data_IF_146720637476
#
_entry.id   IF_146720637476
#
_cell.length_a   1.000
_cell.length_b   1.000
_cell.length_c   1.000
_cell.angle_alpha   90.00
_cell.angle_beta   90.00
_cell.angle_gamma   90.00
#
_symmetry.space_group_name_H-M   'P 1'
#
loop_
_entity.id
_entity.type
_entity.pdbx_description
1 polymer ?
#
# COMPACT_ATOMS: atom_id res chain seq x y z
N UNK A 1 17.20 10.27 -9.61
CA UNK A 1 17.93 9.00 -8.16
C UNK A 1 17.90 9.87 -7.14
N UNK A 2 16.57 9.86 -6.09
CA UNK A 2 16.78 10.86 -4.89
C UNK A 2 17.27 10.35 -3.77
N UNK A 3 18.82 10.37 -4.41
CA UNK A 3 19.70 9.85 -3.04
C UNK A 3 19.78 10.41 -1.66
N UNK A 4 19.19 11.97 -1.57
CA UNK A 4 19.24 12.00 -0.32
C UNK A 4 18.26 11.93 0.63
N UNK A 5 16.61 11.65 -0.45
CA UNK A 5 16.12 11.18 0.65
C UNK A 5 15.94 9.79 0.71
N UNK A 6 16.71 8.97 0.01
CA UNK A 6 16.90 7.65 0.30
C UNK A 6 17.75 7.26 1.42
N UNK A 7 18.65 8.10 1.53
CA UNK A 7 19.82 8.00 2.65
C UNK A 7 19.18 8.86 3.73
N UNK A 8 18.06 10.11 3.62
CA UNK A 8 17.60 10.29 4.53
C UNK A 8 16.63 9.12 5.65
N UNK A 9 15.70 8.58 4.54
CA UNK A 9 15.11 7.13 5.10
C UNK A 9 15.95 6.13 6.13
N UNK A 10 17.13 5.94 5.19
CA UNK A 10 17.76 4.72 5.67
C UNK A 10 18.46 4.99 7.37
N UNK A 11 18.43 6.20 7.31
CA UNK A 11 19.29 7.13 8.72
C UNK A 11 18.04 6.67 9.73
N UNK A 12 16.77 6.99 9.38
CA UNK A 12 15.78 6.39 10.32
C UNK A 12 14.95 5.33 10.28
N UNK A 13 15.48 4.18 9.65
CA UNK A 13 15.61 2.91 9.18
C UNK A 13 13.97 2.86 8.39
N UNK A 14 13.59 3.55 7.57
CA UNK A 14 12.80 3.11 6.80
C UNK A 14 13.19 2.52 5.12
N UNK A 15 12.98 0.89 5.61
CA UNK A 15 13.25 0.11 4.48
C UNK A 15 12.01 0.07 3.12
N UNK A 16 10.87 0.80 3.60
CA UNK A 16 9.97 0.34 2.55
C UNK A 16 10.21 1.53 0.74
N UNK A 17 9.73 1.07 -0.15
CA UNK A 17 10.40 1.39 -1.16
C UNK A 17 10.46 3.06 -1.39
N UNK A 18 11.25 3.82 -2.06
CA UNK A 18 10.94 5.25 -2.37
C UNK A 18 9.36 5.35 -3.51
N UNK A 19 8.36 5.60 -3.32
CA UNK A 19 7.55 6.20 -4.77
C UNK A 19 7.47 7.31 -5.06
N UNK A 20 8.03 7.73 -6.47
CA UNK A 20 7.86 9.33 -6.55
C UNK A 20 6.44 9.43 -7.16
N UNK A 21 5.49 10.17 -6.77
CA UNK A 21 4.52 10.36 -7.44
C UNK A 21 3.99 10.51 -9.07
N UNK A 22 5.39 11.08 -9.69
CA UNK A 22 5.48 11.00 -11.59
C UNK A 22 5.38 9.41 -11.78
N UNK A 23 5.42 8.58 -11.04
CA UNK A 23 5.28 7.29 -11.73
C UNK A 23 3.99 6.99 -12.13
N UNK A 24 3.04 7.46 -11.67
CA UNK A 24 1.34 7.33 -11.47
C UNK A 24 1.27 8.11 -13.16
N UNK A 25 1.34 8.80 -13.23
CA UNK A 25 1.45 9.24 -14.81
C UNK A 25 1.76 8.40 -15.64
N UNK A 26 2.32 6.99 -16.02
CA UNK A 26 2.18 6.12 -16.57
C UNK A 26 0.78 5.86 -16.53
N UNK A 27 -0.15 6.02 -15.37
CA UNK A 27 -1.50 5.11 -15.52
C UNK A 27 -2.10 6.01 -15.51
N UNK A 28 -2.66 6.44 -16.44
CA UNK A 28 -3.48 8.17 -16.25
C UNK A 28 -4.89 7.86 -15.93
N UNK A 29 -5.55 6.35 -16.51
CA UNK A 29 -6.60 6.15 -16.17
C UNK A 29 -7.12 5.76 -14.83
N UNK A 30 -5.91 5.39 -13.90
CA UNK A 30 -6.00 4.89 -12.87
C UNK A 30 -5.97 5.72 -11.71
N UNK A 31 -5.10 6.65 -11.99
CA UNK A 31 -4.52 7.49 -11.09
C UNK A 31 -4.58 8.98 -11.92
N UNK A 32 -5.74 9.39 -11.78
CA UNK A 32 -5.43 10.89 -12.87
C UNK A 32 -4.78 12.29 -12.01
N UNK A 33 -3.72 12.29 -12.34
CA UNK A 33 -2.82 13.78 -12.12
C UNK A 33 -3.78 15.02 -11.95
N UNK A 34 -4.65 15.23 -12.99
CA UNK A 34 -5.56 16.18 -12.94
C UNK A 34 -6.32 16.33 -11.94
N UNK A 35 -6.89 15.06 -11.36
CA UNK A 35 -7.87 14.94 -10.17
C UNK A 35 -7.33 15.50 -9.02
N UNK A 36 -5.86 16.07 -8.94
CA UNK A 36 -5.09 16.34 -7.70
C UNK A 36 -5.52 17.64 -7.40
N UNK A 37 -5.66 18.24 -5.78
CA UNK A 37 -6.06 19.26 -5.44
C UNK A 37 -4.56 20.74 -5.70
N UNK A 38 -3.85 20.06 -6.54
CA UNK A 38 -2.45 20.48 -6.58
C UNK A 38 -2.65 21.78 -7.85
N UNK A 39 -2.10 22.99 -7.56
CA UNK A 39 -2.44 24.03 -8.51
C UNK A 39 -1.71 23.51 -10.31
N UNK A 40 -2.00 24.81 -10.96
CA UNK A 40 -1.69 23.95 -12.23
C UNK A 40 -0.33 23.98 -12.83
N UNK A 41 0.17 24.70 -12.04
CA UNK A 41 1.45 25.33 -12.32
C UNK A 41 2.34 24.08 -11.21
N UNK A 42 1.68 23.36 -10.21
CA UNK A 42 2.50 22.67 -9.83
C UNK A 42 2.31 21.23 -10.57
N UNK A 43 1.05 20.90 -10.97
CA UNK A 43 0.81 19.81 -11.86
C UNK A 43 1.95 19.97 -13.41
N UNK A 44 1.90 21.02 -13.60
CA UNK A 44 3.14 21.33 -14.85
C UNK A 44 4.38 20.81 -14.23
N UNK A 45 5.03 21.60 -13.17
CA UNK A 45 5.94 20.93 -12.66
C UNK A 45 6.68 19.72 -12.48
N UNK A 46 5.05 19.02 -11.36
CA UNK A 46 5.24 17.57 -11.82
C UNK A 46 5.94 17.16 -12.85
N UNK A 47 4.59 16.90 -14.12
CA UNK A 47 4.97 16.14 -15.28
C UNK A 47 6.41 16.77 -15.75
N UNK A 48 6.76 17.86 -15.63
CA UNK A 48 7.88 18.20 -16.32
C UNK A 48 9.08 17.59 -15.75
N UNK A 49 9.36 17.15 -13.97
CA UNK A 49 10.40 16.49 -13.39
C UNK A 49 10.92 17.82 -12.62
N UNK A 50 10.70 18.87 -13.00
CA UNK A 50 11.14 20.53 -12.32
C UNK A 50 10.81 20.37 -10.77
N UNK A 51 9.77 19.63 -10.11
CA UNK A 51 9.29 19.24 -8.79
C UNK A 51 8.55 18.22 -8.82
N UNK A 52 9.57 17.27 -7.47
CA UNK A 52 8.90 15.99 -7.24
C UNK A 52 8.63 15.97 -5.76
N UNK A 53 7.77 14.92 -6.06
CA UNK A 53 6.91 14.45 -4.63
C UNK A 53 7.62 12.74 -4.17
N UNK A 54 8.13 12.66 -3.70
CA UNK A 54 8.91 11.14 -3.12
C UNK A 54 8.01 10.83 -1.28
N UNK A 55 7.75 9.82 -1.33
CA UNK A 55 7.23 9.29 -0.72
C UNK A 55 7.66 7.78 -0.06
N UNK A 56 7.62 7.32 0.66
CA UNK A 56 7.71 5.93 2.00
C UNK A 56 7.15 6.22 3.35
N UNK A 57 6.38 4.91 3.40
CA UNK A 57 5.94 4.45 4.24
C UNK A 57 6.45 3.50 5.26
N UNK A 58 6.46 3.88 6.68
CA UNK A 58 7.33 3.11 7.63
C UNK A 58 6.08 1.71 7.82
N UNK A 59 6.80 0.55 7.02
CA UNK A 59 5.80 -0.46 6.97
C UNK A 59 5.22 -1.16 8.42
N UNK A 60 6.98 -1.20 9.06
CA UNK A 60 6.82 -1.78 10.30
C UNK A 60 5.61 -0.89 11.47
N UNK A 61 6.05 0.28 11.49
CA UNK A 61 4.93 1.23 12.29
C UNK A 61 3.23 0.74 11.89
N UNK A 62 3.16 0.76 10.23
CA UNK A 62 1.53 0.23 9.76
C UNK A 62 1.12 -0.85 10.36
N UNK A 63 2.02 -1.69 10.38
CA UNK A 63 1.65 -3.16 10.65
C UNK A 63 1.62 -2.68 12.43
N UNK A 64 2.48 -2.40 13.19
CA UNK A 64 1.27 -2.27 14.47
C UNK A 64 0.29 -1.71 14.71
N UNK A 65 -0.06 -0.73 13.90
CA UNK A 65 -1.31 0.02 13.81
C UNK A 65 -2.38 -0.89 13.22
N UNK A 66 -2.07 -1.28 12.16
CA UNK A 66 -3.09 -3.15 12.29
C UNK A 66 -3.35 -3.83 13.83
N UNK A 67 -2.51 -4.27 13.98
CA UNK A 67 -2.43 -5.10 15.51
C UNK A 67 -2.79 -4.10 16.31
N UNK A 68 -2.81 -2.85 16.95
CA UNK A 68 -3.06 -2.17 17.73
C UNK A 68 -5.06 -1.62 17.23
N UNK A 69 -5.67 -2.18 16.24
CA UNK A 69 -7.05 -2.43 15.60
C UNK A 69 -7.50 -3.96 15.96
N UNK A 70 -6.63 -4.90 16.51
CA UNK A 70 -6.96 -6.27 16.80
C UNK A 70 -7.32 -7.03 15.48
N UNK A 71 -6.52 -6.60 14.43
CA UNK A 71 -5.96 -7.24 13.36
C UNK A 71 -4.61 -7.85 13.22
N UNK A 72 -3.99 -8.89 12.81
CA UNK A 72 -2.84 -9.84 12.83
C UNK A 72 -2.78 -9.42 11.67
N UNK A 73 -0.87 -9.35 11.72
CA UNK A 73 -0.42 -9.30 10.55
C UNK A 73 1.03 -10.45 10.35
N UNK A 74 1.10 -11.70 9.62
CA UNK A 74 1.20 -12.76 9.14
C UNK A 74 2.33 -12.25 8.06
N UNK A 75 3.80 -12.86 8.17
CA UNK A 75 4.82 -12.19 7.18
C UNK A 75 4.89 -14.10 6.73
N UNK A 76 4.53 -14.52 5.35
CA UNK A 76 4.54 -15.66 5.02
C UNK A 76 5.74 -16.14 4.85
N UNK A 77 6.36 -17.42 4.73
CA UNK A 77 7.38 -17.92 4.09
C UNK A 77 6.95 -17.59 2.63
N UNK A 78 8.62 -17.50 2.30
CA UNK A 78 9.63 -17.64 0.81
C UNK A 78 8.54 -18.74 0.41
N UNK A 79 8.39 -19.52 0.24
CA UNK A 79 7.86 -21.02 -0.09
C UNK A 79 6.42 -20.76 0.12
N UNK A 80 5.74 -20.60 0.75
CA UNK A 80 4.24 -19.87 0.57
C UNK A 80 4.00 -18.77 -0.42
N UNK A 81 4.60 -17.93 -0.66
CA UNK A 81 4.78 -16.84 -1.10
C UNK A 81 4.59 -17.18 -2.60
N UNK A 82 6.31 -17.96 -2.87
CA UNK A 82 6.06 -17.92 -4.24
C UNK A 82 4.63 -19.39 -4.95
N UNK A 83 4.10 -19.95 -3.87
CA UNK A 83 2.73 -20.52 -4.47
C UNK A 83 1.56 -19.91 -4.54
N UNK A 84 1.71 -18.64 -4.00
CA UNK A 84 0.45 -17.86 -3.83
C UNK A 84 1.02 -16.65 -5.57
N UNK A 85 2.12 -16.76 -5.85
CA UNK A 85 2.47 -16.32 -6.95
C UNK A 85 2.48 -16.82 -8.45
N UNK A 86 2.59 -18.29 -8.30
CA UNK A 86 2.59 -19.53 -8.75
C UNK A 86 1.02 -18.96 -9.42
N UNK A 87 -0.01 -19.32 -9.14
CA UNK A 87 -1.52 -18.74 -9.35
C UNK A 87 -1.64 -17.99 -10.55
N UNK A 88 -2.33 -17.66 -11.47
CA UNK A 88 -2.61 -16.49 -12.49
C UNK A 88 -3.90 -16.18 -11.76
N UNK A 89 -3.42 -15.11 -11.12
CA UNK A 89 -3.99 -13.92 -10.59
C UNK A 89 -4.16 -12.51 -11.17
N UNK A 90 -5.54 -11.36 -11.33
CA UNK A 90 -5.59 -10.26 -11.71
C UNK A 90 -4.43 -9.68 -11.03
N UNK A 91 -4.21 -10.21 -9.34
CA UNK A 91 -3.22 -8.97 -8.66
C UNK A 91 -2.17 -9.72 -8.10
N UNK A 92 -1.19 -9.63 -8.48
CA UNK A 92 -0.03 -10.16 -7.43
C UNK A 92 0.04 -9.33 -5.78
N UNK A 93 0.43 -10.37 -5.27
CA UNK A 93 0.83 -10.09 -3.40
C UNK A 93 1.28 -9.49 -3.53
N UNK A 94 1.24 -8.20 -2.54
CA UNK A 94 2.11 -7.14 -1.80
C UNK A 94 3.69 -8.29 -1.15
N UNK A 95 4.90 -8.06 -1.16
CA UNK A 95 5.86 -8.90 -1.11
C UNK A 95 7.06 -7.72 0.04
N UNK A 96 6.89 -8.27 1.31
CA UNK A 96 8.02 -7.81 1.92
C UNK A 96 9.42 -8.33 2.32
N UNK A 97 10.25 -7.70 2.20
CA UNK A 97 11.46 -8.78 1.85
C UNK A 97 10.86 -9.61 1.37
N UNK A 98 10.81 -10.05 -0.15
CA UNK A 98 10.35 -11.58 -0.60
C UNK A 98 9.33 -12.30 0.23
N UNK A 99 8.88 -12.18 0.70
CA UNK A 99 7.38 -12.72 1.41
C UNK A 99 6.22 -11.78 1.79
N UNK A 100 4.74 -12.47 1.16
CA UNK A 100 3.93 -12.13 1.03
C UNK A 100 3.31 -11.85 2.68
N UNK A 101 2.55 -10.55 2.79
CA UNK A 101 1.98 -10.46 4.08
C UNK A 101 0.65 -10.72 4.01
N UNK A 102 0.01 -11.63 5.21
CA UNK A 102 -1.63 -12.07 5.13
C UNK A 102 -1.66 -11.05 6.50
N UNK A 103 -3.12 -10.35 6.78
CA UNK A 103 -3.74 -9.71 7.08
C UNK A 103 -4.96 -10.82 7.63
N UNK A 104 -5.07 -11.20 9.16
CA UNK A 104 -6.39 -11.67 10.03
C UNK A 104 -6.93 -10.60 10.39
N UNK A 105 -8.44 -10.94 10.72
CA UNK A 105 -8.86 -10.03 11.48
C UNK A 105 -9.99 -11.54 12.20
N UNK A 106 -10.44 -11.38 12.94
CA UNK A 106 -11.27 -12.54 13.63
C UNK A 106 -10.39 -14.49 13.04
N UNK A 107 -11.95 -14.82 11.97
CA UNK A 107 -11.87 -15.88 11.45
C UNK A 107 -11.44 -15.47 10.07
N UNK A 108 -11.49 -14.51 9.69
CA UNK A 108 -11.01 -14.07 8.42
C UNK A 108 -9.46 -13.69 7.73
N UNK A 109 -9.23 -14.16 6.75
CA UNK A 109 -7.79 -13.95 6.28
C UNK A 109 -7.90 -13.36 5.27
N UNK A 110 -7.10 -12.17 4.79
CA UNK A 110 -6.24 -11.99 3.30
C UNK A 110 -5.21 -11.12 2.98
N UNK A 111 -4.95 -12.00 1.86
CA UNK A 111 -3.31 -11.37 1.49
C UNK A 111 -3.00 -10.20 0.89
N UNK A 112 -2.29 -9.20 1.69
CA UNK A 112 -2.26 -7.83 1.31
C UNK A 112 -1.86 -8.08 -0.32
N UNK A 113 -2.17 -6.68 -1.19
CA UNK A 113 -1.84 -6.22 -2.54
C UNK A 113 -1.60 -5.01 -2.59
N UNK A 114 -0.90 -4.68 -3.79
CA UNK A 114 -0.65 -3.11 -3.74
C UNK A 114 -1.10 -2.50 -3.77
N UNK A 115 -2.99 -2.60 -4.17
CA UNK A 115 -3.81 -1.31 -4.20
C UNK A 115 -4.08 -0.70 -2.90
N UNK A 116 -3.58 -1.31 -1.80
CA UNK A 116 -4.07 -0.07 -0.67
C UNK A 116 -2.81 1.04 -0.64
N UNK A 117 -1.96 0.19 -1.24
CA UNK A 117 -0.25 1.70 -1.08
C UNK A 117 -0.67 2.96 -2.46
N UNK A 118 -1.93 1.78 -3.11
CA UNK A 118 -1.86 2.71 -4.54
C UNK A 118 -2.60 4.16 -4.12
N UNK A 119 -4.07 3.50 -2.99
CA UNK A 119 -4.63 4.42 -2.04
C UNK A 119 -4.08 5.64 -1.32
N UNK A 120 -2.86 4.66 -0.60
CA UNK A 120 -2.23 5.89 0.44
C UNK A 120 -1.09 7.02 -0.33
N UNK A 121 -0.51 6.64 -1.06
CA UNK A 121 0.62 7.22 -2.16
C UNK A 121 -0.33 7.82 -2.97
N UNK A 122 -0.89 7.11 -4.04
CA UNK A 122 -1.79 7.86 -5.25
C UNK A 122 -2.86 9.19 -4.27
N UNK A 123 -3.72 8.93 -3.41
CA UNK A 123 -4.94 9.32 -3.28
C UNK A 123 -4.84 10.04 -2.12
N UNK A 124 -3.80 9.82 -1.88
CA UNK A 124 -3.20 10.66 -0.27
C UNK A 124 -4.04 9.90 0.91
N UNK A 125 -4.69 8.60 0.72
CA UNK A 125 -5.12 8.51 1.64
C UNK A 125 -4.32 8.34 3.61
N UNK A 126 -4.64 8.28 3.95
CA UNK A 126 -3.94 8.52 5.47
C UNK A 126 -3.55 6.90 5.71
N UNK A 127 -2.21 6.68 5.99
CA UNK A 127 -2.43 5.09 6.89
C UNK A 127 -3.08 4.70 7.80
N UNK A 128 -3.68 5.41 8.47
CA UNK A 128 -4.73 5.04 9.60
C UNK A 128 -5.86 4.58 8.95
N UNK A 129 -6.39 5.93 8.25
CA UNK A 129 -7.68 5.34 7.90
C UNK A 129 -7.87 4.76 6.67
N UNK A 130 -6.48 3.85 6.25
CA UNK A 130 -6.22 2.96 4.98
C UNK A 130 -6.69 1.35 6.47
N UNK A 131 -6.11 1.54 7.55
CA UNK A 131 -5.75 0.16 8.33
C UNK A 131 -8.05 0.25 8.54
N UNK A 132 -8.42 1.62 8.89
CA UNK A 132 -9.92 1.56 9.69
C UNK A 132 -10.78 0.83 8.43
N UNK A 133 -10.33 1.31 6.71
CA UNK A 133 -11.00 0.83 6.09
C UNK A 133 -11.08 -0.55 5.42
N UNK A 134 -9.69 -1.28 6.04
CA UNK A 134 -9.49 -2.59 5.79
C UNK A 134 -10.42 -3.40 7.46
N UNK A 135 -10.52 -2.96 7.99
CA UNK A 135 -11.00 -3.40 9.68
C UNK A 135 -12.60 -3.32 9.16
N UNK A 136 -13.12 -2.45 8.75
CA UNK A 136 -14.40 -2.86 8.04
C UNK A 136 -14.44 -3.69 6.73
N UNK A 137 -13.90 -4.07 5.88
CA UNK A 137 -14.24 -4.62 4.91
C UNK A 137 -13.87 -6.08 5.57
N UNK A 138 -12.77 -6.29 6.15
CA UNK A 138 -13.19 -7.56 7.18
C UNK A 138 -15.07 -7.75 7.59
N UNK A 139 -15.10 -6.88 8.69
CA UNK A 139 -16.26 -6.98 9.09
C UNK A 139 -17.30 -6.73 8.71
N UNK A 140 -17.62 -6.37 7.20
CA UNK A 140 -18.70 -6.46 5.98
C UNK A 140 -18.36 -7.89 5.35
N UNK A 141 -17.33 -8.27 5.44
CA UNK A 141 -17.35 -9.74 4.80
C UNK A 141 -17.81 -10.87 5.43
N UNK A 142 -16.91 -11.00 6.94
CA UNK A 142 -18.22 -11.60 7.76
C UNK A 142 -19.59 -11.41 7.91
N UNK A 143 -20.29 -10.46 7.68
CA UNK A 143 -21.75 -10.35 8.16
C UNK A 143 -22.17 -10.96 6.34
N UNK A 144 -21.65 -10.90 5.33
CA UNK A 144 -21.88 -11.60 4.04
C UNK A 144 -22.01 -13.23 4.63
N UNK A 145 -20.61 -13.85 4.46
CA UNK A 145 -20.65 -15.12 5.16
C UNK A 145 -21.85 -15.79 6.15
N UNK A 146 -21.81 -14.89 6.73
CA UNK A 146 -23.02 -15.80 7.72
C UNK A 146 -24.62 -15.21 7.12
N UNK A 147 -24.50 -14.46 6.45
CA UNK A 147 -26.13 -14.38 5.51
C UNK A 147 -26.74 -15.81 4.73
N UNK A 148 -25.34 -16.29 4.66
CA UNK A 148 -25.11 -17.16 2.96
C UNK A 148 -25.00 -18.65 3.84
N UNK A 149 -25.03 -18.53 5.34
CA UNK A 149 -25.35 -20.35 5.91
C UNK A 149 -26.60 -20.29 6.37
#
# INVERSE_FOLDING_TARGET
>A
MYKSFDGWKDSIGIDFPTINFVQFINAPVAFPLFLHPFSINDKVKLITGEKVICMSLNINKWFKLLEQKDMKVNILSKKQTARLNTVPSHSKSFEYNGRAVEIECGEMKQILHDGIFERMFNQFLKPSSAVDFLKHTFSEGKKNLNKNK
#
